data_IF_868033243273
#
_entry.id   IF_868033243273
#
_cell.length_a   1.000
_cell.length_b   1.000
_cell.length_c   1.000
_cell.angle_alpha   90.00
_cell.angle_beta   90.00
_cell.angle_gamma   90.00
#
_symmetry.space_group_name_H-M   'P 1'
#
loop_
_entity.id
_entity.type
_entity.pdbx_description
1 polymer ?
#
# COMPACT_ATOMS: atom_id res chain seq x y z
N UNK A 1 -10.53 -5.51 51.70
CA UNK A 1 -9.67 -5.11 50.45
C UNK A 1 -9.69 -6.48 50.10
N UNK A 2 -10.72 -7.46 49.55
CA UNK A 2 -10.81 -8.81 48.59
C UNK A 2 -11.50 -8.83 47.19
N UNK A 3 -12.38 -7.90 47.62
CA UNK A 3 -13.94 -7.75 46.25
C UNK A 3 -13.64 -7.42 45.13
N UNK A 4 -12.24 -6.95 44.28
CA UNK A 4 -12.06 -6.03 43.20
C UNK A 4 -11.11 -7.12 42.28
N UNK A 5 -10.94 -7.95 42.36
CA UNK A 5 -10.12 -8.90 41.46
C UNK A 5 -11.11 -9.84 40.62
N UNK A 6 -12.33 -9.96 40.94
CA UNK A 6 -13.16 -11.02 40.04
C UNK A 6 -13.63 -10.51 38.47
N UNK A 7 -13.58 -9.06 38.47
CA UNK A 7 -14.37 -8.49 36.92
C UNK A 7 -12.96 -8.12 35.61
N UNK A 8 -11.99 -8.55 35.87
CA UNK A 8 -11.45 -8.72 34.43
C UNK A 8 -11.22 -9.93 33.77
N UNK A 9 -12.81 -10.11 33.35
CA UNK A 9 -13.12 -11.64 32.23
C UNK A 9 -12.29 -11.22 31.26
N UNK A 10 -12.10 -12.57 31.36
CA UNK A 10 -11.49 -13.21 30.17
C UNK A 10 -12.00 -12.75 28.70
N UNK A 11 -11.01 -11.59 28.63
CA UNK A 11 -11.05 -10.80 27.50
C UNK A 11 -10.05 -11.83 26.29
N UNK A 12 -10.52 -12.52 25.28
CA UNK A 12 -9.49 -13.31 24.19
C UNK A 12 -8.57 -12.10 23.74
N UNK A 13 -7.50 -12.91 23.70
CA UNK A 13 -6.67 -11.00 23.07
C UNK A 13 -6.83 -10.93 21.50
N UNK A 14 -7.84 -11.05 21.03
CA UNK A 14 -8.21 -11.19 19.46
C UNK A 14 -9.73 -10.20 19.09
N UNK A 15 -10.34 -10.07 20.07
CA UNK A 15 -11.46 -9.08 20.41
C UNK A 15 -11.28 -7.46 20.39
N UNK A 16 -10.50 -7.23 19.12
CA UNK A 16 -11.01 -5.79 18.64
C UNK A 16 -12.48 -4.77 19.71
N UNK A 17 -12.22 -4.37 20.56
CA UNK A 17 -13.54 -3.18 20.68
C UNK A 17 -14.24 -2.71 19.78
N UNK A 18 -15.44 -2.72 19.39
CA UNK A 18 -16.04 -1.75 18.15
C UNK A 18 -15.20 -0.22 18.10
N UNK A 19 -15.12 0.02 18.73
CA UNK A 19 -14.30 1.52 19.42
C UNK A 19 -12.84 1.52 18.98
N UNK A 20 -12.27 0.34 18.89
CA UNK A 20 -10.59 0.21 18.72
C UNK A 20 -10.80 -0.17 17.09
N UNK A 21 -12.22 -1.12 16.63
CA UNK A 21 -11.75 -1.41 15.41
C UNK A 21 -12.25 0.46 14.63
N UNK A 22 -13.17 1.11 15.14
CA UNK A 22 -13.53 2.29 14.44
C UNK A 22 -12.68 3.15 13.97
N UNK A 23 -11.42 3.27 15.32
CA UNK A 23 -10.21 4.19 15.11
C UNK A 23 -9.25 3.64 14.16
N UNK A 24 -9.42 2.14 14.08
CA UNK A 24 -8.27 1.34 12.94
C UNK A 24 -8.87 1.78 11.67
N UNK A 25 -9.92 1.61 11.47
CA UNK A 25 -10.59 2.31 10.36
C UNK A 25 -10.89 3.77 9.53
N UNK A 26 -10.71 4.14 10.80
CA UNK A 26 -10.76 5.49 10.12
C UNK A 26 -8.79 6.03 10.25
N UNK A 27 -8.01 5.57 10.89
CA UNK A 27 -6.54 6.08 10.46
C UNK A 27 -6.44 5.43 9.43
N UNK A 28 -6.84 4.25 9.45
CA UNK A 28 -6.34 3.69 7.63
C UNK A 28 -7.10 3.84 6.52
N UNK A 29 -8.11 4.61 6.52
CA UNK A 29 -8.62 5.23 5.59
C UNK A 29 -8.12 6.42 5.20
N UNK A 30 -7.75 7.38 6.63
CA UNK A 30 -7.00 8.66 6.25
C UNK A 30 -5.67 8.98 5.75
N UNK A 31 -4.97 7.92 6.14
CA UNK A 31 -3.98 7.91 5.61
C UNK A 31 -3.85 7.54 4.59
N UNK A 32 -4.93 6.56 3.79
CA UNK A 32 -5.02 5.79 2.60
C UNK A 32 -5.23 7.30 1.45
N UNK A 33 -6.01 7.85 1.82
CA UNK A 33 -6.88 8.68 1.53
C UNK A 33 -5.55 9.82 0.80
N UNK A 34 -4.86 10.21 1.86
CA UNK A 34 -3.52 10.72 2.04
C UNK A 34 -2.45 10.69 0.94
N UNK A 35 -2.05 9.18 1.27
CA UNK A 35 -1.23 8.46 -0.22
C UNK A 35 -1.69 8.89 -1.37
N UNK A 36 -3.08 8.00 -1.09
CA UNK A 36 -3.57 7.99 -2.90
C UNK A 36 -3.28 9.73 -3.60
N UNK A 37 -3.90 10.81 -2.73
CA UNK A 37 -3.74 11.92 -3.64
C UNK A 37 -2.03 12.62 -3.55
N UNK A 38 -1.66 11.82 -2.33
CA UNK A 38 0.08 12.61 -2.66
C UNK A 38 0.89 11.76 -3.69
N UNK A 39 0.60 10.88 -3.79
CA UNK A 39 1.14 9.62 -4.90
C UNK A 39 0.84 9.94 -6.37
N UNK A 40 -0.57 10.35 -7.00
CA UNK A 40 -1.31 10.19 -7.97
C UNK A 40 -0.17 10.84 -9.31
N UNK A 41 0.20 12.42 -9.49
CA UNK A 41 1.01 12.68 -10.19
C UNK A 41 2.07 12.03 -10.60
N UNK A 42 2.79 11.05 -9.54
CA UNK A 42 3.50 9.97 -9.77
C UNK A 42 3.04 8.94 -11.20
N UNK A 43 1.92 8.32 -10.82
CA UNK A 43 1.39 7.06 -11.07
C UNK A 43 1.28 7.36 -12.49
N UNK A 44 0.47 8.81 -13.06
CA UNK A 44 0.38 9.30 -14.11
C UNK A 44 1.82 9.73 -15.24
N UNK A 45 2.88 10.25 -14.34
CA UNK A 45 4.04 10.23 -14.82
C UNK A 45 5.04 8.50 -15.19
N UNK A 46 4.60 7.95 -14.07
CA UNK A 46 5.25 6.25 -14.65
C UNK A 46 4.29 5.73 -15.58
N UNK A 47 2.70 5.86 -15.87
CA UNK A 47 2.43 5.45 -16.94
C UNK A 47 2.65 5.90 -18.05
N UNK A 48 2.73 7.15 -18.66
CA UNK A 48 3.11 7.25 -19.77
C UNK A 48 4.89 7.38 -19.98
N UNK A 49 5.89 7.36 -19.05
CA UNK A 49 7.02 7.10 -19.44
C UNK A 49 7.12 5.56 -19.89
N UNK A 50 6.10 4.54 -18.98
CA UNK A 50 5.82 3.82 -18.98
C UNK A 50 5.67 2.91 -21.10
N UNK A 51 4.18 3.74 -21.32
CA UNK A 51 3.72 4.11 -22.86
C UNK A 51 4.76 4.54 -23.46
N UNK A 52 5.53 5.09 -23.40
CA UNK A 52 6.70 6.07 -24.51
C UNK A 52 7.73 4.81 -24.62
N UNK A 53 7.83 3.70 -23.59
CA UNK A 53 8.91 2.96 -23.74
C UNK A 53 8.18 1.41 -24.45
N UNK A 54 6.89 0.93 -24.62
CA UNK A 54 6.43 0.62 -24.59
C UNK A 54 6.06 -0.18 -26.09
N UNK A 55 5.98 0.93 -27.08
CA UNK A 55 5.59 1.81 -28.62
C UNK A 55 4.11 1.21 -28.98
N UNK A 56 3.22 1.66 -27.95
CA UNK A 56 1.95 1.26 -27.72
C UNK A 56 1.31 3.15 -28.59
N UNK A 57 0.45 3.19 -29.54
CA UNK A 57 0.14 4.28 -29.99
C UNK A 57 -0.50 5.24 -28.79
N UNK A 58 0.08 6.59 -28.51
CA UNK A 58 -0.71 7.60 -27.12
C UNK A 58 -2.62 7.59 -27.40
N UNK A 59 -3.03 6.58 -26.61
CA UNK A 59 -4.63 6.73 -26.06
C UNK A 59 -4.62 7.90 -25.05
N UNK A 60 -3.30 8.75 -24.22
CA UNK A 60 -3.13 9.60 -23.42
C UNK A 60 -3.21 10.98 -23.60
N UNK A 61 -4.59 11.12 -24.66
CA UNK A 61 -4.47 12.63 -25.10
C UNK A 61 -5.99 13.56 -24.10
N UNK A 62 -5.86 12.83 -23.43
CA UNK A 62 -6.61 13.14 -22.52
C UNK A 62 -5.42 13.81 -21.31
N UNK A 63 -5.68 15.41 -21.13
CA UNK A 63 -4.56 16.11 -20.50
C UNK A 63 -5.09 15.38 -18.96
N UNK A 64 -3.24 16.18 -17.98
CA UNK A 64 -3.10 15.22 -16.97
C UNK A 64 -4.17 15.15 -15.40
N UNK A 65 -5.22 16.69 -15.60
CA UNK A 65 -6.38 16.36 -15.21
C UNK A 65 -7.45 15.16 -14.87
N UNK A 66 -7.38 14.56 -16.14
CA UNK A 66 -8.36 13.86 -17.09
C UNK A 66 -7.79 11.92 -16.54
N UNK A 67 -6.26 12.04 -16.56
CA UNK A 67 -5.69 11.04 -16.26
C UNK A 67 -5.28 10.83 -15.32
N UNK A 68 -5.36 11.95 -14.35
CA UNK A 68 -5.42 11.50 -12.50
C UNK A 68 -7.02 10.94 -12.01
N UNK A 69 -7.90 11.57 -12.75
CA UNK A 69 -9.11 11.61 -12.16
C UNK A 69 -9.48 9.86 -12.36
N UNK A 70 -9.29 9.59 -13.96
CA UNK A 70 -9.37 8.10 -13.70
C UNK A 70 -8.69 7.14 -13.26
N UNK A 71 -7.75 7.24 -12.93
CA UNK A 71 -6.95 6.30 -11.79
C UNK A 71 -6.95 6.80 -10.25
N UNK A 72 -7.68 7.89 -9.82
CA UNK A 72 -7.92 8.26 -8.54
C UNK A 72 -8.32 7.16 -7.73
N UNK A 73 -10.03 6.85 -7.95
CA UNK A 73 -10.85 5.98 -7.29
C UNK A 73 -9.92 4.76 -7.05
N UNK A 74 -9.14 3.37 -8.42
CA UNK A 74 -8.45 2.79 -8.20
C UNK A 74 -7.41 2.78 -7.31
N UNK A 75 -6.23 4.01 -7.53
CA UNK A 75 -5.79 3.79 -6.31
C UNK A 75 -6.00 4.73 -5.10
N UNK A 76 -7.02 5.18 -4.85
CA UNK A 76 -7.69 5.32 -3.47
C UNK A 76 -7.58 4.41 -2.39
N UNK A 77 -8.29 3.23 -3.19
CA UNK A 77 -9.07 1.99 -3.15
C UNK A 77 -7.76 1.23 -2.74
N UNK A 78 -6.32 1.27 -3.64
CA UNK A 78 -5.17 0.59 -3.59
C UNK A 78 -4.20 1.05 -1.96
N UNK A 79 -4.53 2.61 -2.26
CA UNK A 79 -3.74 3.25 -1.22
C UNK A 79 -4.52 3.04 0.06
N UNK A 80 -5.88 2.96 0.50
CA UNK A 80 -6.68 1.70 1.44
C UNK A 80 -6.11 1.12 1.66
N UNK A 81 -5.31 0.12 0.78
CA UNK A 81 -5.12 -1.21 1.92
C UNK A 81 -3.74 -1.35 2.22
N UNK A 82 -3.07 -0.52 1.34
CA UNK A 82 -1.21 -0.48 1.90
C UNK A 82 -1.62 0.54 3.53
N UNK A 83 -2.43 1.61 3.18
CA UNK A 83 -2.53 2.37 4.54
C UNK A 83 -3.09 1.09 6.34
N UNK A 84 -3.98 0.07 6.07
CA UNK A 84 -4.41 -0.85 6.28
C UNK A 84 -3.17 -1.63 6.76
N UNK A 85 -2.62 -2.22 5.90
CA UNK A 85 -1.29 -2.98 6.40
C UNK A 85 -0.31 -2.33 6.71
N UNK A 86 -0.41 -1.20 6.69
CA UNK A 86 0.89 -0.26 7.69
C UNK A 86 0.89 -0.34 9.22
N UNK A 87 -0.94 0.38 9.36
CA UNK A 87 -1.54 0.58 10.33
C UNK A 87 -1.41 -1.25 11.56
N UNK A 88 -2.01 -1.91 10.14
CA UNK A 88 -1.81 -3.46 11.31
C UNK A 88 -0.97 -4.19 11.62
N UNK A 89 0.18 -3.81 10.76
CA UNK A 89 2.02 -4.32 11.12
C UNK A 89 2.44 -3.46 12.55
N UNK A 90 1.88 -2.25 12.51
CA UNK A 90 2.38 -1.05 13.37
C UNK A 90 2.10 -1.48 15.00
N UNK A 91 0.29 -1.53 14.84
CA UNK A 91 -0.81 -2.00 15.66
C UNK A 91 -0.06 -3.24 16.59
N UNK A 92 0.31 -4.73 15.45
CA UNK A 92 0.85 -5.38 15.88
C UNK A 92 2.09 -5.48 16.86
N UNK A 93 3.02 -4.80 15.86
CA UNK A 93 3.91 -4.54 16.86
C UNK A 93 4.16 -3.70 18.03
N UNK A 94 3.06 -2.86 18.46
CA UNK A 94 2.99 -1.59 19.41
C UNK A 94 2.50 -2.64 20.62
N UNK A 95 1.05 -3.25 20.28
CA UNK A 95 0.19 -3.75 21.05
C UNK A 95 1.04 -5.24 22.32
N UNK A 96 2.24 -5.60 21.65
CA UNK A 96 3.45 -6.73 21.84
C UNK A 96 4.21 -5.77 22.80
N UNK A 97 4.27 -4.15 22.76
CA UNK A 97 5.84 -4.01 23.98
C UNK A 97 4.99 -3.88 25.50
N UNK A 98 3.44 -3.63 25.30
CA UNK A 98 2.80 -3.55 26.48
C UNK A 98 2.05 -4.71 26.77
N UNK A 99 2.21 -5.70 26.18
CA UNK A 99 1.81 -7.04 26.82
C UNK A 99 3.12 -8.06 26.80
N UNK A 100 3.59 -8.31 27.65
CA UNK A 100 4.65 -10.07 27.61
C UNK A 100 3.64 -11.13 27.25
N UNK A 101 2.94 -11.51 26.54
CA UNK A 101 2.47 -12.62 25.82
C UNK A 101 2.79 -12.73 24.34
N UNK A 102 4.07 -13.93 24.11
CA UNK A 102 4.63 -14.17 23.26
C UNK A 102 4.11 -14.77 22.49
N UNK A 103 3.05 -14.15 21.60
CA UNK A 103 2.63 -14.95 20.25
C UNK A 103 3.93 -15.22 19.37
N UNK A 104 4.06 -16.25 18.82
CA UNK A 104 4.91 -16.36 18.13
C UNK A 104 5.53 -15.58 16.64
N UNK A 105 6.49 -15.13 16.22
CA UNK A 105 7.24 -13.77 15.76
C UNK A 105 6.43 -14.80 14.41
N UNK A 106 6.32 -16.03 14.19
CA UNK A 106 5.89 -16.62 12.61
C UNK A 106 4.17 -16.57 12.77
N UNK A 107 3.60 -16.47 13.64
CA UNK A 107 2.32 -16.09 13.35
C UNK A 107 1.39 -14.77 13.02
N UNK A 108 2.39 -14.06 13.93
CA UNK A 108 1.82 -12.11 13.51
C UNK A 108 2.54 -11.73 11.94
N UNK A 109 3.79 -12.63 11.53
CA UNK A 109 4.28 -12.17 10.17
C UNK A 109 3.40 -12.71 9.01
N UNK A 110 3.15 -13.85 9.59
CA UNK A 110 1.87 -14.53 9.13
C UNK A 110 0.36 -13.83 8.50
N UNK A 111 -0.53 -13.07 9.14
CA UNK A 111 -1.60 -12.34 9.31
C UNK A 111 -1.59 -11.02 8.83
N UNK A 112 -0.31 -10.52 8.14
CA UNK A 112 0.12 -9.79 7.64
C UNK A 112 0.07 -9.50 5.86
N UNK A 113 1.34 -10.79 6.11
CA UNK A 113 1.45 -11.22 5.17
C UNK A 113 0.31 -12.08 4.26
N UNK A 114 -0.66 -12.29 4.77
CA UNK A 114 -1.48 -13.14 4.41
C UNK A 114 -2.86 -11.79 4.21
N UNK A 115 -2.69 -10.84 5.17
CA UNK A 115 -3.54 -9.74 4.32
C UNK A 115 -2.84 -8.61 3.09
N UNK A 116 -1.80 -9.04 3.59
CA UNK A 116 -1.01 -8.07 2.44
C UNK A 116 -1.03 -8.82 0.83
N UNK A 117 -1.41 -10.41 0.39
CA UNK A 117 -1.32 -10.90 -0.34
C UNK A 117 -3.13 -10.86 -0.76
N UNK A 118 -4.22 -10.94 0.56
CA UNK A 118 -5.36 -10.37 -0.25
C UNK A 118 -5.26 -8.89 -0.85
N UNK A 119 -4.77 -8.30 -0.31
CA UNK A 119 -4.84 -6.89 -0.68
C UNK A 119 -4.63 -6.82 -2.12
N UNK A 120 -3.12 -7.41 -2.41
CA UNK A 120 -2.34 -7.66 -4.06
C UNK A 120 -4.01 -8.33 -4.88
N UNK A 121 -4.46 -9.50 -4.34
CA UNK A 121 -5.55 -10.02 -5.15
C UNK A 121 -6.53 -9.05 -5.68
N UNK A 122 -6.96 -8.27 -5.13
CA UNK A 122 -7.83 -7.25 -4.80
C UNK A 122 -7.65 -6.25 -5.84
N UNK A 123 -6.30 -5.43 -5.43
CA UNK A 123 -5.70 -4.01 -5.99
C UNK A 123 -5.15 -4.24 -7.51
N UNK A 124 -4.73 -5.63 -7.09
CA UNK A 124 -3.90 -5.90 -8.78
C UNK A 124 -5.40 -6.25 -10.22
N UNK A 125 -6.57 -6.50 -9.74
CA UNK A 125 -7.40 -6.07 -10.77
C UNK A 125 -8.58 -5.04 -11.06
N UNK A 126 -8.00 -4.47 -9.80
CA UNK A 126 -8.75 -2.60 -10.09
C UNK A 126 -7.78 -1.88 -10.54
N UNK A 127 -5.92 -1.74 -10.35
CA UNK A 127 -5.40 -1.42 -11.05
C UNK A 127 -4.94 -1.52 -12.37
N UNK A 128 -5.20 -2.73 -12.19
CA UNK A 128 -4.77 -3.01 -13.94
C UNK A 128 -5.42 -3.11 -14.49
N UNK A 129 -7.02 -2.79 -14.30
CA UNK A 129 -8.05 -1.92 -15.25
C UNK A 129 -8.07 -0.74 -15.66
N UNK A 130 -8.05 -0.03 -14.46
CA UNK A 130 -7.90 1.49 -14.36
C UNK A 130 -6.65 1.92 -15.28
N UNK A 131 -5.57 1.31 -15.57
CA UNK A 131 -4.32 1.40 -16.36
C UNK A 131 -4.51 0.92 -17.98
N UNK A 132 -5.03 -0.52 -18.00
CA UNK A 132 -5.71 -0.63 -19.15
C UNK A 132 -6.77 0.35 -19.81
N UNK A 133 -7.47 0.71 -19.06
CA UNK A 133 -7.93 1.92 -19.90
C UNK A 133 -7.64 3.37 -19.81
N UNK A 134 -6.57 3.60 -18.54
CA UNK A 134 -5.81 4.98 -19.40
C UNK A 134 -5.13 5.21 -20.57
N UNK A 135 -5.35 3.79 -20.97
CA UNK A 135 -4.15 3.62 -22.61
C UNK A 135 -4.77 3.09 -23.43
N UNK A 136 -6.28 3.05 -23.77
CA UNK A 136 -7.25 2.74 -24.74
C UNK A 136 -6.99 1.98 -24.71
N UNK A 137 -6.81 0.40 -24.48
CA UNK A 137 -6.42 -1.01 -24.28
C UNK A 137 -8.21 -1.68 -23.98
N UNK A 138 -8.42 -0.82 -23.05
CA UNK A 138 -9.70 -1.11 -22.94
C UNK A 138 -11.06 0.16 -22.39
N UNK A 139 -11.62 -0.17 -22.99
CA UNK A 139 -12.76 1.03 -22.94
C UNK A 139 -13.69 -0.01 -22.32
N UNK A 140 -15.39 1.32 -22.07
CA UNK A 140 -16.36 0.33 -21.28
C UNK A 140 -17.48 -0.71 -22.46
N UNK A 141 -17.08 -0.29 -23.83
CA UNK A 141 -17.24 -0.91 -24.92
C UNK A 141 -16.71 -2.79 -25.74
N UNK A 142 -15.63 -2.77 -24.81
CA UNK A 142 -14.75 -3.76 -25.42
C UNK A 142 -14.60 -4.79 -23.90
N UNK A 143 -14.93 -4.18 -22.74
CA UNK A 143 -14.97 -4.91 -21.84
C UNK A 143 -15.59 -5.15 -20.67
N UNK A 144 -15.85 -6.69 -20.43
CA UNK A 144 -16.95 -6.52 -19.35
C UNK A 144 -16.22 -7.62 -18.27
N UNK A 145 -16.76 -6.99 -16.94
CA UNK A 145 -16.11 -8.13 -16.11
C UNK A 145 -16.41 -9.37 -15.74
N UNK A 146 -15.68 -10.00 -15.73
CA UNK A 146 -15.94 -11.29 -15.75
C UNK A 146 -14.92 -11.95 -14.75
N UNK A 147 -15.34 -13.12 -13.60
CA UNK A 147 -14.17 -13.83 -12.97
C UNK A 147 -13.21 -14.43 -13.79
N UNK A 148 -13.58 -14.24 -15.08
CA UNK A 148 -12.23 -14.58 -15.71
C UNK A 148 -11.44 -13.23 -16.32
N UNK A 149 -11.80 -12.52 -16.58
CA UNK A 149 -11.17 -11.28 -16.88
C UNK A 149 -10.58 -10.43 -15.56
N UNK A 150 -11.11 -10.54 -14.22
CA UNK A 150 -10.53 -10.15 -12.94
C UNK A 150 -9.72 -11.05 -12.62
N UNK A 151 -10.09 -12.72 -12.93
CA UNK A 151 -8.68 -13.38 -12.50
C UNK A 151 -7.59 -12.97 -13.23
N UNK A 152 -7.40 -12.74 -14.30
CA UNK A 152 -6.75 -12.70 -15.31
C UNK A 152 -5.65 -11.05 -15.35
N UNK A 153 -6.66 -10.15 -15.13
CA UNK A 153 -5.91 -9.10 -14.47
C UNK A 153 -4.84 -9.00 -12.80
N UNK A 154 -5.66 -10.01 -12.15
CA UNK A 154 -4.89 -10.28 -10.79
C UNK A 154 -3.76 -11.03 -10.82
N UNK A 155 -4.21 -12.13 -11.86
CA UNK A 155 -2.56 -13.15 -11.57
C UNK A 155 -1.33 -12.91 -12.84
N UNK A 156 -1.91 -11.75 -13.75
CA UNK A 156 -0.62 -11.28 -14.96
C UNK A 156 0.38 -10.85 -14.35
N UNK A 157 0.17 -10.35 -12.95
CA UNK A 157 1.16 -9.32 -12.24
C UNK A 157 1.23 -9.90 -10.89
N UNK A 158 0.72 -10.99 -10.29
CA UNK A 158 0.67 -11.41 -9.12
C UNK A 158 2.36 -11.53 -8.33
N UNK A 159 3.30 -12.82 -9.00
CA UNK A 159 4.21 -13.19 -8.91
C UNK A 159 5.09 -12.22 -8.63
N UNK A 160 5.19 -11.07 -9.26
CA UNK A 160 6.19 -10.60 -9.65
C UNK A 160 6.37 -9.15 -8.17
N UNK A 161 4.66 -8.52 -8.05
CA UNK A 161 3.76 -7.55 -7.25
C UNK A 161 3.96 -8.38 -5.52
N UNK A 162 4.03 -9.45 -5.61
CA UNK A 162 3.68 -10.38 -4.42
C UNK A 162 5.62 -10.31 -4.17
N UNK A 163 6.51 -10.69 -4.80
CA UNK A 163 8.04 -10.41 -4.06
C UNK A 163 8.00 -9.12 -4.34
N UNK A 164 7.73 -7.94 -4.75
CA UNK A 164 7.54 -6.59 -4.67
C UNK A 164 7.38 -6.35 -3.14
N UNK A 165 5.90 -6.51 -2.54
CA UNK A 165 5.24 -6.45 -1.70
C UNK A 165 6.13 -6.93 -0.80
N UNK A 166 6.83 -7.80 -0.39
CA UNK A 166 6.96 -8.85 1.05
C UNK A 166 8.81 -8.11 1.14
N UNK A 167 9.61 -7.53 -0.20
CA UNK A 167 10.53 -6.51 -0.13
C UNK A 167 9.91 -4.86 0.56
N UNK A 168 8.93 -4.51 0.34
CA UNK A 168 8.64 -3.56 0.81
C UNK A 168 8.04 -3.92 2.40
N UNK A 169 7.17 -5.03 1.93
CA UNK A 169 6.90 -5.13 3.79
C UNK A 169 8.36 -5.29 4.67
N UNK A 170 9.49 -6.42 4.41
CA UNK A 170 10.67 -6.25 4.94
C UNK A 170 11.39 -4.79 5.55
N UNK A 171 10.89 -3.73 4.83
CA UNK A 171 11.79 -2.29 4.55
C UNK A 171 10.99 -2.03 5.49
N UNK A 172 9.24 -2.04 5.98
CA UNK A 172 8.56 -1.18 7.14
C UNK A 172 9.19 -2.16 7.73
N UNK A 173 9.49 -3.30 8.01
CA UNK A 173 9.70 -3.50 9.60
C UNK A 173 10.97 -3.78 9.87
N UNK A 174 12.22 -3.30 8.94
CA UNK A 174 13.39 -3.21 9.74
C UNK A 174 13.91 -1.55 9.57
N UNK A 175 13.39 -0.75 8.72
CA UNK A 175 13.40 0.50 8.85
C UNK A 175 12.85 1.64 9.52
N UNK A 176 11.81 1.37 10.16
CA UNK A 176 10.58 1.76 10.95
C UNK A 176 10.96 2.39 12.40
N UNK A 177 12.60 1.55 12.43
CA UNK A 177 13.20 1.70 14.11
C UNK A 177 14.93 1.20 13.48
N UNK A 178 15.11 0.84 12.67
CA UNK A 178 16.62 1.10 12.11
C UNK A 178 16.96 2.17 11.66
N UNK A 179 16.08 2.65 10.64
CA UNK A 179 16.56 4.16 9.79
C UNK A 179 15.92 4.99 10.40
N UNK A 180 14.76 5.19 11.34
CA UNK A 180 15.24 6.27 11.66
C UNK A 180 15.44 6.90 12.94
N UNK A 181 16.98 5.73 13.55
CA UNK A 181 17.66 5.91 14.30
C UNK A 181 18.62 6.37 14.02
N UNK A 182 19.20 6.25 12.28
CA UNK A 182 20.18 7.68 11.83
C UNK A 182 19.96 9.04 11.89
N UNK A 183 18.74 9.47 12.49
CA UNK A 183 18.00 10.40 12.05
C UNK A 183 17.53 11.24 13.73
N UNK A 184 18.39 12.45 13.91
CA UNK A 184 17.91 13.00 15.37
C UNK A 184 17.57 14.15 15.51
N UNK A 185 16.63 14.38 14.44
CA UNK A 185 15.50 15.84 14.64
C UNK A 185 15.27 16.11 16.18
N UNK A 186 14.67 17.10 16.75
CA UNK A 186 14.53 17.49 17.69
C UNK A 186 13.15 16.87 17.98
N UNK A 187 11.98 16.82 16.94
CA UNK A 187 10.76 16.12 17.02
C UNK A 187 10.84 14.75 16.59
N UNK A 188 10.18 13.60 17.07
CA UNK A 188 10.46 12.23 16.31
C UNK A 188 9.47 12.49 15.76
N UNK A 189 8.68 13.10 15.37
CA UNK A 189 7.35 13.29 13.73
C UNK A 189 8.42 13.34 12.50
N UNK A 190 9.68 13.91 12.67
CA UNK A 190 10.52 14.59 11.52
C UNK A 190 11.52 13.25 11.40
N UNK A 191 11.77 12.57 12.33
CA UNK A 191 12.91 11.39 12.67
C UNK A 191 11.75 10.34 11.66
N UNK A 192 10.97 9.79 12.32
CA UNK A 192 9.97 8.47 11.35
C UNK A 192 9.88 9.26 10.33
N UNK A 193 9.22 10.57 9.73
CA UNK A 193 8.92 11.10 8.15
C UNK A 193 10.21 10.58 7.47
N UNK A 194 11.59 11.08 8.10
CA UNK A 194 12.78 10.55 7.29
C UNK A 194 12.99 9.07 6.99
N UNK A 195 13.01 8.58 8.24
CA UNK A 195 13.55 7.18 8.16
C UNK A 195 12.49 6.27 7.72
N UNK A 196 11.33 6.67 7.08
CA UNK A 196 10.05 6.12 6.36
C UNK A 196 10.50 6.57 4.66
N UNK A 197 10.56 8.03 4.28
CA UNK A 197 11.18 8.42 3.15
C UNK A 197 12.20 7.64 2.71
N UNK A 198 13.15 7.23 3.53
CA UNK A 198 14.31 6.89 3.17
C UNK A 198 14.14 5.51 2.73
N UNK A 199 13.68 4.38 3.71
CA UNK A 199 13.35 3.12 3.56
C UNK A 199 12.74 3.23 2.14
N UNK A 200 11.19 3.91 1.68
CA UNK A 200 11.10 3.97 0.69
C UNK A 200 11.80 4.28 -0.43
N UNK A 201 13.14 5.02 -0.78
CA UNK A 201 13.69 5.03 -1.59
C UNK A 201 14.68 3.88 -1.42
N UNK A 202 15.28 2.75 -0.61
CA UNK A 202 15.80 2.25 -0.82
C UNK A 202 15.09 0.78 -1.09
N UNK A 203 13.74 0.50 -0.49
CA UNK A 203 12.82 -0.15 -1.41
C UNK A 203 12.21 -0.09 -2.69
N UNK A 204 12.28 0.83 -2.97
CA UNK A 204 12.38 1.37 -4.49
C UNK A 204 13.16 0.78 -5.10
N UNK A 205 14.65 0.66 -4.68
CA UNK A 205 15.44 0.63 -5.40
C UNK A 205 15.71 -1.48 -6.35
N UNK A 206 15.07 -1.86 -5.19
CA UNK A 206 14.79 -3.08 -5.53
C UNK A 206 13.88 -3.70 -5.85
N UNK A 207 12.37 -3.35 -5.70
CA UNK A 207 11.12 -2.82 -6.40
C UNK A 207 11.22 -2.61 -7.78
N UNK A 208 11.64 -1.41 -7.66
CA UNK A 208 11.91 -0.85 -9.35
C UNK A 208 11.83 -2.12 -10.32
N UNK A 209 12.72 -2.96 -10.72
CA UNK A 209 12.48 -4.54 -11.44
C UNK A 209 11.56 -5.31 -11.57
N UNK A 210 10.99 -5.81 -10.51
CA UNK A 210 10.32 -7.25 -10.16
C UNK A 210 8.86 -5.88 -10.77
N UNK A 211 8.55 -4.29 -10.40
CA UNK A 211 7.31 -3.73 -10.95
C UNK A 211 7.41 -3.68 -11.89
N UNK A 212 8.34 -3.03 -12.62
CA UNK A 212 8.49 -2.98 -14.24
C UNK A 212 8.26 -3.65 -14.99
N UNK A 213 8.44 -5.20 -15.17
CA UNK A 213 7.62 -6.14 -15.30
C UNK A 213 6.58 -6.63 -15.42
N UNK A 214 6.31 -6.74 -14.24
CA UNK A 214 4.93 -6.81 -13.75
C UNK A 214 4.04 -5.77 -14.97
N UNK A 215 4.70 -4.63 -14.62
CA UNK A 215 3.89 -3.37 -15.50
C UNK A 215 3.99 -3.69 -17.18
N UNK A 216 4.99 -3.92 -17.48
CA UNK A 216 4.98 -4.02 -19.08
C UNK A 216 4.44 -5.41 -19.39
N UNK A 217 4.14 -6.29 -18.30
CA UNK A 217 3.50 -7.74 -18.95
C UNK A 217 1.99 -7.27 -19.01
N UNK A 218 1.44 -6.41 -17.99
CA UNK A 218 -0.04 -5.93 -17.85
C UNK A 218 0.03 -5.02 -19.53
N UNK A 219 0.60 -4.20 -19.88
CA UNK A 219 0.41 -3.36 -20.66
C UNK A 219 0.58 -4.14 -21.88
N UNK A 220 1.02 -5.12 -22.18
CA UNK A 220 1.07 -5.97 -23.52
C UNK A 220 -0.39 -6.78 -23.54
N UNK A 221 -0.65 -7.23 -22.21
CA UNK A 221 -2.57 -7.60 -22.66
C UNK A 221 -3.55 -6.64 -23.85
N UNK A 222 -4.09 -7.73 -24.54
CA UNK A 222 -5.00 -7.41 -25.20
C UNK A 222 -6.31 -7.75 -24.79
N UNK A 223 -7.32 -7.39 -25.44
CA UNK A 223 -8.75 -7.50 -26.05
C UNK A 223 -8.62 -8.77 -27.07
N UNK A 224 -9.15 -9.62 -26.55
CA UNK A 224 -9.47 -10.93 -27.90
C UNK A 224 -11.17 -10.49 -28.52
N UNK A 225 -11.34 -10.73 -29.62
CA UNK A 225 -12.37 -10.88 -30.29
C UNK A 225 -13.87 -11.39 -29.38
N UNK A 226 -14.04 -12.20 -28.12
CA UNK A 226 -14.48 -12.33 -27.55
C UNK A 226 -14.70 -11.89 -26.09
N UNK A 227 -14.36 -10.48 -26.11
CA UNK A 227 -14.09 -9.82 -24.81
C UNK A 227 -13.42 -10.52 -23.76
N UNK A 228 -12.08 -11.13 -23.73
CA UNK A 228 -11.41 -11.67 -23.17
C UNK A 228 -10.18 -11.15 -22.95
N UNK A 229 -9.21 -10.86 -21.84
CA UNK A 229 -8.30 -9.95 -21.44
C UNK A 229 -6.86 -11.51 -21.79
N UNK A 230 -6.06 -11.31 -23.25
CA UNK A 230 -5.34 -11.87 -23.29
C UNK A 230 -4.07 -11.71 -23.03
N UNK A 231 -3.27 -12.13 -22.17
CA UNK A 231 -1.72 -11.69 -21.25
C UNK A 231 -0.61 -12.71 -22.31
N UNK A 232 0.79 -11.72 -22.67
CA UNK A 232 1.61 -12.11 -23.09
C UNK A 232 2.50 -13.33 -22.16
N UNK A 233 2.83 -14.53 -22.19
CA UNK A 233 3.43 -15.67 -21.59
C UNK A 233 4.80 -14.62 -20.91
N UNK A 234 5.41 -15.29 -20.08
CA UNK A 234 6.98 -15.16 -19.43
C UNK A 234 7.64 -15.68 -20.92
N UNK A 235 7.72 -16.37 -20.91
CA UNK A 235 8.55 -17.17 -22.19
C UNK A 235 8.28 -16.14 -23.39
N UNK A 236 7.57 -16.31 -24.03
CA UNK A 236 7.35 -14.56 -24.76
C UNK A 236 7.96 -13.45 -24.97
N UNK A 237 7.91 -13.02 -23.86
CA UNK A 237 9.07 -11.59 -22.92
C UNK A 237 10.23 -12.11 -23.39
N UNK A 238 10.12 -13.62 -22.59
CA UNK A 238 11.88 -13.77 -22.50
C UNK A 238 12.50 -14.34 -23.52
N UNK A 239 11.37 -14.56 -25.18
CA UNK A 239 11.89 -14.69 -26.72
C UNK A 239 12.48 -13.23 -27.18
N UNK A 240 11.21 -11.82 -26.68
CA UNK A 240 11.60 -10.91 -26.99
C UNK A 240 12.67 -10.38 -26.96
N UNK A 241 13.43 -10.19 -25.77
CA UNK A 241 14.38 -9.44 -24.73
C UNK A 241 15.79 -10.74 -25.35
N UNK A 242 15.35 -11.90 -25.77
CA UNK A 242 16.80 -12.36 -26.13
C UNK A 242 16.70 -11.90 -27.80
N UNK A 243 16.02 -12.11 -28.73
CA UNK A 243 15.88 -11.07 -29.80
C UNK A 243 16.45 -9.97 -29.88
N UNK A 244 16.22 -9.03 -28.98
CA UNK A 244 16.86 -7.97 -28.55
C UNK A 244 18.19 -7.87 -28.20
N UNK A 245 18.78 -8.54 -27.13
CA UNK A 245 19.75 -8.68 -26.95
C UNK A 245 20.85 -8.93 -28.23
N UNK A 246 20.31 -10.19 -28.86
CA UNK A 246 21.04 -10.67 -30.25
C UNK A 246 20.76 -9.42 -31.18
N UNK A 247 20.39 -8.31 -31.65
CA UNK A 247 19.78 -7.53 -32.12
C UNK A 247 21.31 -6.27 -31.81
N UNK A 248 21.36 -5.51 -30.74
CA UNK A 248 21.88 -4.33 -30.05
C UNK A 248 23.22 -4.66 -29.49
N UNK A 249 23.10 -6.44 -29.11
CA UNK A 249 24.28 -6.59 -28.10
C UNK A 249 24.22 -6.32 -26.91
N UNK A 250 24.56 -7.28 -25.86
CA UNK A 250 24.34 -7.25 -24.46
C UNK A 250 24.74 -6.23 -23.92
N UNK A 251 25.93 -5.55 -24.25
CA UNK A 251 26.25 -4.05 -23.42
C UNK A 251 25.63 -3.06 -24.10
N UNK A 252 24.63 -3.28 -24.66
CA UNK A 252 24.19 -1.91 -25.01
C UNK A 252 22.93 -2.39 -24.61
N UNK A 253 22.04 -3.64 -25.10
CA UNK A 253 21.09 -3.51 -24.54
C UNK A 253 20.63 -3.33 -22.84
N UNK A 254 21.80 -3.92 -22.05
CA UNK A 254 21.85 -3.33 -20.52
C UNK A 254 22.28 -2.40 -20.17
N UNK A 255 23.07 -0.92 -20.99
CA UNK A 255 23.16 0.25 -20.89
C UNK A 255 21.64 1.21 -21.10
N UNK A 256 20.93 0.30 -22.09
CA UNK A 256 19.04 0.87 -22.31
C UNK A 256 18.43 0.45 -21.60
N UNK A 257 18.50 -0.87 -20.96
CA UNK A 257 17.59 -0.98 -19.87
C UNK A 257 18.04 -0.57 -18.42
N UNK A 258 19.22 -0.04 -17.98
CA UNK A 258 19.64 0.74 -16.88
C UNK A 258 19.43 1.94 -17.37
N UNK A 259 19.56 2.66 -17.94
CA UNK A 259 19.67 3.89 -17.86
C UNK A 259 18.07 4.80 -18.27
N UNK A 260 17.43 3.76 -19.41
CA UNK A 260 16.93 4.45 -20.03
C UNK A 260 15.12 3.58 -19.07
N UNK A 261 15.38 2.36 -18.93
CA UNK A 261 13.93 1.40 -18.60
C UNK A 261 14.43 1.94 -16.56
N UNK A 262 15.32 1.22 -16.12
CA UNK A 262 15.74 1.07 -14.62
C UNK A 262 15.59 2.64 -13.71
N UNK A 263 16.75 3.54 -14.28
CA UNK A 263 16.55 4.74 -13.91
C UNK A 263 16.27 6.11 -14.02
N UNK A 264 15.04 5.90 -14.77
CA UNK A 264 13.87 7.17 -15.53
C UNK A 264 12.72 6.10 -14.24
N UNK A 265 12.40 5.19 -14.41
CA UNK A 265 11.64 4.76 -13.51
C UNK A 265 12.31 4.86 -11.86
N UNK A 266 13.41 4.89 -11.79
CA UNK A 266 13.27 4.90 -10.27
C UNK A 266 13.49 6.48 -10.02
N UNK A 267 13.83 7.62 -11.00
CA UNK A 267 13.68 8.56 -10.58
C UNK A 267 12.35 9.05 -10.34
N UNK A 268 10.92 8.64 -10.86
CA UNK A 268 9.66 8.64 -10.37
C UNK A 268 9.30 7.66 -9.49
N UNK A 269 9.30 6.18 -9.34
CA UNK A 269 9.11 5.45 -8.29
C UNK A 269 9.83 5.87 -6.65
N UNK A 270 10.70 6.37 -6.57
CA UNK A 270 11.17 6.91 -5.56
C UNK A 270 10.75 7.99 -4.84
N UNK A 271 10.89 9.29 -5.78
CA UNK A 271 9.77 10.65 -4.78
C UNK A 271 9.11 9.76 -4.29
N UNK A 272 7.84 8.96 -5.44
CA UNK A 272 6.87 8.28 -4.82
C UNK A 272 6.45 7.41 -3.68
N UNK A 273 7.49 6.11 -3.56
CA UNK A 273 7.85 5.77 -2.53
C UNK A 273 7.92 6.47 -1.36
N UNK A 274 8.97 7.35 -1.56
CA UNK A 274 8.98 8.33 -0.17
C UNK A 274 8.17 9.11 0.06
N UNK A 275 7.42 9.82 -0.49
CA UNK A 275 6.46 10.33 -0.31
C UNK A 275 5.13 9.51 0.39
N UNK A 276 5.02 7.73 -0.03
CA UNK A 276 3.86 7.33 0.39
C UNK A 276 4.38 6.75 1.42
N UNK A 277 5.65 6.49 2.36
CA UNK A 277 6.58 5.77 3.25
C UNK A 277 5.77 7.35 4.73
N UNK A 278 6.55 8.48 4.33
CA UNK A 278 6.36 10.05 4.87
C UNK A 278 4.76 10.18 5.28
N UNK A 279 4.26 10.03 4.19
CA UNK A 279 2.48 10.29 4.50
C UNK A 279 2.17 9.23 5.38
N UNK A 280 2.96 8.00 5.91
CA UNK A 280 2.32 6.25 6.32
C UNK A 280 2.73 6.82 7.56
N UNK A 281 3.80 7.11 7.96
CA UNK A 281 4.55 7.50 9.04
C UNK A 281 3.88 8.48 9.89
N UNK A 282 3.78 9.54 9.17
CA UNK A 282 4.06 10.95 9.59
C UNK A 282 2.60 10.93 9.94
N UNK A 283 1.03 10.37 9.08
CA UNK A 283 -0.17 10.44 9.50
C UNK A 283 -0.48 9.58 10.78
N UNK A 284 0.25 8.58 10.67
CA UNK A 284 0.07 7.58 12.18
C UNK A 284 0.86 8.43 13.24
N UNK A 285 1.48 8.77 13.42
CA UNK A 285 1.94 9.37 14.67
C UNK A 285 1.27 10.36 15.11
N UNK A 286 1.15 11.14 13.90
CA UNK A 286 0.20 12.41 14.42
C UNK A 286 -1.21 11.88 14.37
N UNK A 287 -2.29 10.77 13.93
CA UNK A 287 -3.10 10.58 14.60
C UNK A 287 -3.05 10.07 16.26
N UNK A 288 -1.91 9.06 16.45
CA UNK A 288 -1.80 8.22 17.66
C UNK A 288 -2.88 7.09 17.76
N UNK A 289 -2.91 6.44 18.89
CA UNK A 289 -3.64 5.29 18.76
C UNK A 289 -5.03 5.39 18.79
N UNK A 290 -5.69 6.34 19.15
CA UNK A 290 -7.03 6.56 19.54
C UNK A 290 -7.75 8.03 18.59
N UNK A 291 -7.69 8.00 16.85
CA UNK A 291 -7.72 9.43 16.59
C UNK A 291 -9.08 9.89 16.95
N UNK A 292 -10.21 8.99 16.90
CA UNK A 292 -11.69 9.57 17.54
C UNK A 292 -12.14 9.93 19.03
N UNK A 293 -10.66 9.78 19.68
CA UNK A 293 -11.22 9.82 21.30
C UNK A 293 -11.87 11.66 21.28
N UNK A 294 -11.19 12.44 20.39
CA UNK A 294 -12.26 13.56 20.60
C UNK A 294 -13.36 14.13 19.70
N UNK A 295 -14.15 13.13 19.34
CA UNK A 295 -15.61 13.02 18.54
C UNK A 295 -15.81 11.91 19.54
N UNK A 296 -15.73 10.82 19.48
CA UNK A 296 -15.93 9.49 20.45
C UNK A 296 -15.24 9.35 21.51
N UNK A 297 -15.19 9.61 22.42
CA UNK A 297 -14.48 9.43 23.69
C UNK A 297 -14.80 7.46 24.23
N UNK A 298 -15.35 6.51 24.05
CA UNK A 298 -15.31 5.59 24.07
C UNK A 298 -16.23 5.27 25.87
N UNK A 299 -16.89 4.30 25.70
CA UNK A 299 -17.56 4.14 26.78
C UNK A 299 -16.92 3.50 28.62
N UNK A 300 -15.27 3.45 28.17
CA UNK A 300 -14.43 3.42 29.56
C UNK A 300 -14.42 4.63 30.00
N UNK A 301 -13.89 5.97 29.67
CA UNK A 301 -13.84 7.16 29.85
C UNK A 301 -15.40 7.75 30.33
N UNK A 302 -16.20 7.66 30.00
CA UNK A 302 -17.70 8.19 29.95
C UNK A 302 -18.34 7.76 32.30
N UNK A 303 -17.63 6.54 31.91
CA UNK A 303 -18.00 5.84 33.02
C UNK A 303 -17.32 6.41 34.13
N UNK A 304 -15.45 6.25 34.18
CA UNK A 304 -15.17 7.30 34.90
C UNK A 304 -15.23 9.10 34.81
N UNK A 305 -15.47 9.82 33.60
CA UNK A 305 -16.15 10.93 34.06
C UNK A 305 -17.57 11.15 34.44
N UNK A 306 -18.64 10.29 34.66
CA UNK A 306 -19.73 10.28 35.45
C UNK A 306 -19.25 9.67 36.90
N UNK A 307 -18.04 8.97 37.20
CA UNK A 307 -17.73 8.80 38.69
C UNK A 307 -17.04 10.08 39.17
N UNK A 308 -16.33 10.81 38.71
CA UNK A 308 -15.97 12.12 39.26
C UNK A 308 -16.81 13.28 39.82
N UNK A 309 -17.76 13.35 38.76
CA UNK A 309 -19.00 14.24 39.57
C UNK A 309 -19.47 13.92 40.63
N UNK A 310 -19.05 14.56 42.02
CA UNK A 310 -19.35 14.43 43.21
C UNK A 310 -20.97 14.73 43.28
N UNK A 311 -21.20 13.11 43.71
CA UNK A 311 -22.85 12.81 44.10
C UNK A 311 -23.12 14.20 45.16
N UNK A 312 -24.64 14.77 44.95
CA UNK A 312 -24.36 15.78 46.19
C UNK A 312 -24.92 15.13 47.15
N UNK A 313 -23.91 15.34 48.47
CA UNK A 313 -24.26 14.52 49.63
C UNK A 313 -25.41 14.57 50.41
N UNK A 314 -26.22 13.53 51.06
CA UNK A 314 -27.78 13.45 51.83
C UNK A 314 -27.34 14.75 53.00
N UNK A 315 -27.89 15.81 52.79
CA UNK A 315 -28.55 16.49 53.53
C UNK A 315 -29.29 15.98 54.62
N UNK A 316 -28.80 15.12 55.33
CA UNK A 316 -29.58 15.32 56.61
C UNK A 316 -30.57 16.17 57.49
N UNK A 317 -31.36 16.30 57.20
CA UNK A 317 -32.85 17.03 58.37
C UNK A 317 -33.89 16.18 58.23
#
# INVERSE_FOLDING_TARGET
>A
MQERREKQGNKSPYLLTPYEMANLVFKTGAISFTVSAGTQPFQYLLNKLQFSQSGTPSGLSGGLFRGMYRGFLPYAIAGQKRGAVAVTHKQTNKATEEEEFEAPVRQRWLGTVLFSQADLLVSNGLSGKARLQNVGVINAENFKWSFSNFWKLTTVNWGSRSFAGGVNFALIGFAGDYVSSFYKFDKDLYNKIAGGATSGIIATLFTTIPNAYADNKLLQTKVAENNRLVTVSPYTMFGQMKSHVKAVGLKEAFLTFFKVGYLQQVAVRAPQAAITFALIFGMDEYMGPQPLKKVWPGRVEIEELESETPSPSPTKK
#
